data_IF_086012861822
#
_entry.id   IF_086012861822
#
_cell.length_a   1.000
_cell.length_b   1.000
_cell.length_c   1.000
_cell.angle_alpha   90.00
_cell.angle_beta   90.00
_cell.angle_gamma   90.00
#
_symmetry.space_group_name_H-M   'P 1'
#
loop_
_entity.id
_entity.type
_entity.pdbx_description
1 polymer ?
#
# COMPACT_ATOMS: atom_id res chain seq x y z
N UNK A 1 4.64 12.87 -1.46
CA UNK A 1 3.40 13.23 -1.76
C UNK A 1 2.45 12.06 -1.04
N UNK A 2 1.12 12.92 -0.50
CA UNK A 2 0.30 12.06 0.10
C UNK A 2 -1.02 11.73 -1.02
N UNK A 3 -1.69 10.38 -0.46
CA UNK A 3 -2.60 10.15 -1.88
C UNK A 3 -3.86 9.48 -0.50
N UNK A 4 -5.22 10.18 -0.06
CA UNK A 4 -5.73 9.72 0.17
C UNK A 4 -6.15 8.75 0.14
N UNK A 5 -7.13 8.05 1.29
CA UNK A 5 -8.05 7.28 0.49
C UNK A 5 -8.22 7.12 -1.46
N UNK A 6 -8.58 6.49 -2.07
CA UNK A 6 -8.49 6.23 -3.53
C UNK A 6 -9.54 4.69 -3.65
N UNK A 7 -10.39 4.73 -4.86
CA UNK A 7 -11.18 4.05 -5.54
C UNK A 7 -9.99 2.56 -6.13
N UNK A 8 -9.55 2.79 -7.21
CA UNK A 8 -8.76 1.82 -7.37
C UNK A 8 -7.43 2.37 -8.21
N UNK A 9 -6.23 2.32 -8.79
CA UNK A 9 -5.23 2.51 -9.60
C UNK A 9 -5.44 2.55 -11.07
N UNK A 10 -6.28 1.14 -11.11
CA UNK A 10 -6.77 1.72 -12.97
C UNK A 10 -7.77 2.59 -13.44
N UNK A 11 -8.39 3.26 -12.36
CA UNK A 11 -9.53 4.28 -12.78
C UNK A 11 -8.95 5.61 -12.55
N UNK A 12 -7.44 5.68 -12.07
CA UNK A 12 -6.79 6.65 -12.30
C UNK A 12 -6.31 7.35 -13.47
N UNK A 13 -6.48 8.66 -13.71
CA UNK A 13 -6.19 9.40 -14.82
C UNK A 13 -4.42 9.35 -14.97
N UNK A 14 -3.96 9.08 -14.16
CA UNK A 14 -2.32 9.43 -14.43
C UNK A 14 -1.65 7.61 -13.81
N UNK A 15 -0.34 7.47 -14.24
CA UNK A 15 0.48 6.89 -14.22
C UNK A 15 0.89 7.27 -12.82
N UNK A 16 0.21 6.62 -11.93
CA UNK A 16 1.09 6.58 -10.39
C UNK A 16 2.67 6.16 -10.19
N UNK A 17 3.43 5.26 -11.34
CA UNK A 17 4.39 4.75 -10.89
C UNK A 17 5.18 5.97 -11.24
N UNK A 18 4.85 6.68 -12.27
CA UNK A 18 5.60 8.19 -12.80
C UNK A 18 5.53 8.80 -11.78
N UNK A 19 4.20 9.20 -11.30
CA UNK A 19 4.09 10.65 -10.09
C UNK A 19 4.96 10.24 -9.13
N UNK A 20 5.20 9.05 -8.71
CA UNK A 20 6.07 8.44 -7.39
C UNK A 20 7.31 8.36 -7.89
N UNK A 21 8.23 8.59 -8.85
CA UNK A 21 9.32 8.54 -9.54
C UNK A 21 10.26 9.75 -8.40
N UNK A 22 10.93 9.24 -7.42
CA UNK A 22 11.97 9.97 -6.69
C UNK A 22 11.50 10.99 -6.04
N UNK A 23 9.91 10.46 -5.84
CA UNK A 23 8.81 11.20 -4.08
C UNK A 23 8.85 10.42 -3.07
N UNK A 24 9.09 10.47 -1.84
CA UNK A 24 8.63 9.58 -0.77
C UNK A 24 7.14 9.75 -0.93
N UNK A 25 6.35 9.11 -0.36
CA UNK A 25 4.87 8.92 -1.29
C UNK A 25 4.45 7.99 0.18
N UNK A 26 2.63 8.27 0.88
CA UNK A 26 2.22 7.58 1.60
C UNK A 26 0.85 6.96 0.74
N UNK A 27 0.11 6.41 0.62
CA UNK A 27 -1.20 6.10 -0.46
C UNK A 27 -1.81 4.77 1.18
N UNK A 28 -3.24 4.92 1.17
CA UNK A 28 -4.31 4.55 1.86
C UNK A 28 -4.61 3.23 1.15
N UNK A 29 -4.25 2.00 2.23
CA UNK A 29 -4.66 0.54 1.95
C UNK A 29 -5.57 0.08 3.15
N UNK A 30 -6.79 0.21 2.67
CA UNK A 30 -7.66 -0.38 3.55
C UNK A 30 -7.88 -1.97 3.79
N UNK A 31 -7.21 -2.83 2.71
CA UNK A 31 -7.10 -4.07 3.31
C UNK A 31 -6.06 -5.03 2.49
N UNK A 32 -5.76 -5.87 2.93
CA UNK A 32 -4.03 -6.58 2.43
C UNK A 32 -4.33 -7.18 1.37
N UNK A 33 -5.69 -8.30 1.09
CA UNK A 33 -5.79 -9.40 0.30
C UNK A 33 -7.46 -9.21 0.15
N UNK A 34 -7.96 -10.37 -0.68
CA UNK A 34 -9.00 -10.86 -1.25
C UNK A 34 -9.91 -11.21 0.25
N UNK A 35 -8.90 -12.36 0.48
CA UNK A 35 -9.33 -13.07 1.74
C UNK A 35 -10.26 -12.32 2.80
N UNK A 36 -10.02 -11.33 3.14
CA UNK A 36 -10.31 -10.00 3.92
C UNK A 36 -11.88 -9.58 4.05
N UNK A 37 -12.46 -10.50 2.61
CA UNK A 37 -13.73 -9.76 2.52
C UNK A 37 -14.64 -11.21 1.71
N UNK A 38 -14.94 -12.15 2.40
CA UNK A 38 -15.39 -13.27 2.49
C UNK A 38 -16.51 -13.31 1.36
N UNK A 39 -16.83 -13.27 0.19
CA UNK A 39 -18.15 -13.46 -0.03
C UNK A 39 -18.35 -11.83 -1.25
N UNK A 40 -17.23 -11.22 -1.33
CA UNK A 40 -17.11 -9.77 -2.34
C UNK A 40 -15.75 -10.51 -3.40
N UNK A 41 -16.40 -9.49 -4.60
CA UNK A 41 -15.30 -9.44 -5.31
C UNK A 41 -14.26 -8.13 -4.79
N UNK A 42 -13.00 -8.54 -5.12
CA UNK A 42 -11.65 -7.47 -4.89
C UNK A 42 -11.87 -6.22 -5.98
N UNK A 43 -12.46 -6.15 -7.17
CA UNK A 43 -13.06 -5.41 -8.13
C UNK A 43 -13.97 -4.65 -7.77
N UNK A 44 -14.81 -5.20 -7.07
CA UNK A 44 -16.35 -4.57 -6.18
C UNK A 44 -15.81 -3.68 -5.09
N UNK A 45 -14.72 -3.67 -4.32
CA UNK A 45 -14.35 -3.09 -3.08
C UNK A 45 -13.43 -1.38 -3.65
N UNK A 46 -14.22 -0.42 -3.54
CA UNK A 46 -13.69 0.45 -4.07
C UNK A 46 -12.69 1.19 -3.35
N UNK A 47 -11.57 0.35 -3.06
CA UNK A 47 -9.83 1.01 -2.46
C UNK A 47 -9.12 0.01 -2.85
N UNK A 48 -8.02 0.17 -3.13
CA UNK A 48 -6.90 -0.36 -3.68
C UNK A 48 -5.89 -1.46 -2.51
N UNK A 49 -5.63 -2.89 -2.72
CA UNK A 49 -5.34 -3.83 -1.86
C UNK A 49 -3.98 -3.34 -2.15
N UNK A 50 -3.12 -3.66 -0.87
CA UNK A 50 -2.51 -4.01 -0.46
C UNK A 50 -1.42 -4.72 -1.43
N UNK A 51 -1.78 -6.00 -1.93
CA UNK A 51 -1.20 -6.84 -2.98
C UNK A 51 -1.56 -6.30 -4.49
N UNK A 52 -2.39 -5.33 -5.03
CA UNK A 52 -2.37 -4.86 -6.00
C UNK A 52 -1.22 -4.04 -6.37
N UNK A 53 -1.27 -3.05 -5.41
CA UNK A 53 -0.15 -1.73 -5.00
C UNK A 53 0.54 -2.42 -5.18
N UNK A 54 1.28 -3.38 -4.55
CA UNK A 54 2.66 -4.00 -4.62
C UNK A 54 3.23 -5.05 -5.92
N UNK A 55 2.22 -4.98 -6.21
CA UNK A 55 2.24 -5.56 -8.18
C UNK A 55 2.29 -4.62 -9.01
N UNK A 56 1.78 -3.65 -9.11
CA UNK A 56 2.45 -2.31 -9.99
C UNK A 56 3.59 -1.66 -9.64
N UNK A 57 3.96 -1.72 -8.25
CA UNK A 57 4.89 -1.36 -8.05
C UNK A 57 6.28 -2.16 -8.02
N UNK A 58 6.11 -3.41 -8.65
CA UNK A 58 7.30 -4.45 -8.83
C UNK A 58 8.08 -3.63 -9.77
N UNK A 59 7.93 -3.02 -10.65
CA UNK A 59 8.59 -2.58 -11.41
C UNK A 59 9.93 -1.46 -10.68
N UNK A 60 9.42 -0.78 -9.40
CA UNK A 60 10.47 0.13 -9.01
C UNK A 60 11.53 -0.06 -8.16
N UNK A 61 12.89 0.66 -8.34
CA UNK A 61 13.72 0.67 -7.75
C UNK A 61 13.35 0.26 -6.37
N UNK A 62 14.18 -0.48 -5.23
CA UNK A 62 14.15 -0.53 -3.86
C UNK A 62 14.45 0.76 -3.32
N UNK A 63 14.83 1.63 -3.87
CA UNK A 63 15.19 2.83 -3.18
C UNK A 63 13.34 3.54 -3.03
N UNK A 64 13.05 3.64 -4.02
CA UNK A 64 11.79 4.35 -4.62
C UNK A 64 10.71 3.32 -3.77
N UNK A 65 10.52 1.96 -3.65
CA UNK A 65 10.14 1.14 -2.65
C UNK A 65 9.77 1.50 -1.24
N UNK A 66 11.03 1.89 -0.81
CA UNK A 66 11.26 2.36 0.72
C UNK A 66 11.03 3.38 1.12
N UNK A 67 10.25 4.37 0.28
CA UNK A 67 10.15 5.93 -0.15
C UNK A 67 8.44 5.70 0.01
N UNK A 68 7.76 4.16 -0.67
CA UNK A 68 6.36 4.12 -0.10
C UNK A 68 6.20 3.28 0.65
N UNK A 69 4.74 4.25 1.58
CA UNK A 69 4.27 3.54 2.99
C UNK A 69 2.79 3.26 2.92
N UNK A 70 2.18 2.24 3.17
CA UNK A 70 0.67 2.16 3.23
C UNK A 70 0.28 2.43 4.48
N UNK A 71 -0.61 2.97 4.73
CA UNK A 71 -1.85 3.65 6.32
C UNK A 71 -2.94 3.34 6.10
N UNK A 72 -4.19 3.23 6.60
CA UNK A 72 -5.37 3.00 6.45
C UNK A 72 -5.90 1.84 7.01
N UNK A 73 -5.16 0.86 7.82
CA UNK A 73 -5.60 -0.03 8.39
C UNK A 73 -6.61 -0.73 9.06
N UNK A 74 -7.10 -1.67 8.87
CA UNK A 74 -8.01 -1.75 9.72
C UNK A 74 -7.25 -2.46 10.99
N UNK A 75 -8.20 -2.43 12.21
CA UNK A 75 -7.57 -2.59 13.67
C UNK A 75 -6.84 -4.21 13.57
N UNK A 76 -7.40 -4.65 12.71
CA UNK A 76 -7.05 -5.99 13.12
C UNK A 76 -6.36 -6.71 11.17
N UNK A 77 -6.01 -5.91 10.95
CA UNK A 77 -5.03 -6.05 9.89
C UNK A 77 -3.72 -6.53 9.92
N UNK A 78 -3.42 -8.00 9.47
CA UNK A 78 -2.13 -8.68 9.94
C UNK A 78 -0.63 -7.35 9.63
N UNK A 79 -1.09 -6.41 8.71
CA UNK A 79 0.21 -5.36 9.15
C UNK A 79 0.55 -4.73 9.69
N UNK A 80 -0.13 -4.60 10.78
CA UNK A 80 0.04 -4.02 12.16
C UNK A 80 0.57 -4.59 13.11
N UNK A 81 0.77 -5.89 13.19
CA UNK A 81 1.21 -6.85 13.74
C UNK A 81 3.17 -6.92 13.35
N UNK A 82 3.52 -6.79 14.11
CA UNK A 82 5.30 -7.06 14.24
C UNK A 82 5.67 -8.52 13.82
N UNK A 83 6.37 -8.62 12.84
CA UNK A 83 6.75 -10.01 12.76
C UNK A 83 5.86 -11.01 12.27
N UNK A 84 4.34 -10.58 11.98
CA UNK A 84 3.56 -11.12 10.85
C UNK A 84 3.75 -11.59 9.55
N UNK A 85 3.21 -12.80 9.09
CA UNK A 85 4.29 -13.12 7.64
C UNK A 85 3.46 -11.90 6.97
N UNK A 86 2.52 -11.08 6.66
CA UNK A 86 2.08 -9.95 5.97
C UNK A 86 3.21 -9.05 5.82
N UNK A 87 3.52 -8.66 7.61
CA UNK A 87 4.56 -7.12 7.70
C UNK A 87 5.62 -7.84 6.77
N UNK A 88 6.22 -9.24 7.03
CA UNK A 88 7.09 -9.58 6.88
C UNK A 88 6.94 -9.50 5.19
N UNK A 89 6.16 -9.42 4.57
CA UNK A 89 6.44 -9.99 3.20
C UNK A 89 6.58 -8.31 2.70
N UNK A 90 5.49 -7.49 3.33
CA UNK A 90 5.72 -6.39 2.54
C UNK A 90 7.16 -5.56 2.79
N UNK A 91 7.80 -6.26 3.75
CA UNK A 91 9.03 -5.01 4.17
C UNK A 91 10.43 -6.20 3.67
N UNK A 92 9.95 -7.11 3.27
CA UNK A 92 11.30 -8.06 1.99
C UNK A 92 10.74 -7.87 0.89
N UNK A 93 9.95 -7.10 0.31
CA UNK A 93 9.07 -6.27 -1.05
C UNK A 93 9.76 -4.89 -1.17
N UNK A 94 10.06 -4.51 0.02
CA UNK A 94 10.54 -3.20 0.18
C UNK A 94 10.01 -2.05 0.51
N UNK A 95 8.80 -2.14 0.96
CA UNK A 95 7.65 -1.25 1.03
C UNK A 95 7.61 -0.68 2.83
N UNK A 96 7.46 0.13 3.25
CA UNK A 96 6.93 0.48 4.66
C UNK A 96 5.74 0.45 4.96
N UNK A 97 5.18 0.17 6.39
CA UNK A 97 3.75 -0.14 7.29
C UNK A 97 4.13 1.30 7.79
N UNK A 98 3.48 2.12 7.50
CA UNK A 98 2.94 3.98 8.15
C UNK A 98 1.97 2.94 9.61
N UNK A 99 2.79 3.92 10.55
CA UNK A 99 2.13 3.76 11.81
C UNK A 99 1.75 5.30 12.70
N UNK A 100 1.07 5.18 13.58
CA UNK A 100 0.41 6.32 14.73
C UNK A 100 1.82 6.67 14.72
N UNK A 101 1.99 7.96 14.55
CA UNK A 101 3.42 8.79 15.15
C UNK A 101 4.08 8.73 14.47
N UNK A 102 4.36 7.85 13.00
CA UNK A 102 5.24 7.48 12.15
C UNK A 102 5.82 9.12 11.71
N UNK A 103 6.96 9.69 11.06
CA UNK A 103 7.58 11.00 10.76
C UNK A 103 8.53 10.21 9.33
N UNK A 104 7.89 10.97 8.20
CA UNK A 104 8.29 10.60 7.38
C UNK A 104 9.43 12.14 6.73
N UNK A 105 10.44 11.98 6.72
CA UNK A 105 11.36 12.97 6.06
C UNK A 105 10.82 13.12 5.00
N UNK A 106 10.46 14.53 5.13
CA UNK A 106 9.89 15.50 3.81
C UNK A 106 11.34 16.20 3.11
#
# INVERSE_FOLDING_TARGET
MFIPDINKWEIWDRNIVDEFAGLTSLSGCVFLHGDEIPGRDMAEMPHPFVVESMALFVLLPAEEKKNFGFYSFKPYNPLLIEGSDAYRNVREQGYNVAREGVRLPL
#
